data_IF_845864738806
#
_entry.id   IF_845864738806
#
_cell.length_a   1.000
_cell.length_b   1.000
_cell.length_c   1.000
_cell.angle_alpha   90.00
_cell.angle_beta   90.00
_cell.angle_gamma   90.00
#
_symmetry.space_group_name_H-M   'P 1'
#
loop_
_entity.id
_entity.type
_entity.pdbx_description
1 polymer ?
#
# COMPACT_ATOMS: atom_id res chain seq x y z
N UNK A 1 6.09 16.55 19.93
CA UNK A 1 6.50 15.42 19.04
C UNK A 1 7.05 16.13 17.15
N UNK A 2 7.80 15.96 17.03
CA UNK A 2 8.00 16.12 15.40
C UNK A 2 7.34 15.33 14.65
N UNK A 3 6.96 15.89 13.65
CA UNK A 3 6.37 14.51 12.47
C UNK A 3 7.28 14.06 11.91
N UNK A 4 7.09 12.71 11.64
CA UNK A 4 8.15 11.84 10.76
C UNK A 4 8.08 12.72 9.33
N UNK A 5 8.91 12.70 8.56
CA UNK A 5 8.92 12.81 7.00
C UNK A 5 9.09 11.75 6.78
N UNK A 6 8.12 11.33 5.72
CA UNK A 6 8.17 9.85 4.98
C UNK A 6 8.20 9.65 3.49
N UNK A 7 9.00 11.26 2.70
CA UNK A 7 9.20 11.42 1.41
C UNK A 7 10.83 10.74 1.15
N UNK A 8 10.53 9.82 0.03
CA UNK A 8 11.24 8.29 -0.45
C UNK A 8 10.84 7.59 0.23
N UNK A 9 10.27 7.06 1.19
CA UNK A 9 10.25 6.16 2.50
C UNK A 9 9.73 5.21 1.41
N UNK A 10 9.77 3.82 1.57
CA UNK A 10 9.16 2.56 1.21
C UNK A 10 7.72 2.14 2.23
N UNK A 11 7.31 2.51 2.04
CA UNK A 11 5.25 1.58 2.43
C UNK A 11 4.45 1.02 2.09
N UNK A 12 4.38 0.19 2.80
CA UNK A 12 3.43 -1.05 2.85
C UNK A 12 2.17 -0.74 3.04
N UNK A 13 1.27 -0.47 2.36
CA UNK A 13 -0.50 -1.08 3.33
C UNK A 13 -1.28 -1.94 2.40
N UNK A 14 -2.00 -3.20 3.48
CA UNK A 14 -2.59 -3.39 2.87
C UNK A 14 -4.01 -3.51 3.06
N UNK A 15 -5.31 -3.88 2.61
CA UNK A 15 -6.51 -3.02 2.40
C UNK A 15 -6.46 -1.86 2.11
N UNK A 16 -5.71 -1.54 1.03
CA UNK A 16 -5.50 -0.29 0.59
C UNK A 16 -6.14 0.08 -0.93
N UNK A 17 -7.00 -0.60 -1.43
CA UNK A 17 -7.75 -0.60 -2.39
C UNK A 17 -9.46 0.51 -2.32
N UNK A 18 -9.66 0.45 -0.89
CA UNK A 18 -11.09 0.77 -0.51
C UNK A 18 -11.20 1.99 0.94
N UNK A 19 -11.86 2.70 1.36
CA UNK A 19 -11.89 2.82 2.71
C UNK A 19 -10.96 4.07 3.17
N UNK A 20 -10.52 3.64 4.60
CA UNK A 20 -9.34 4.35 5.20
C UNK A 20 -8.14 4.35 4.61
N UNK A 21 -8.17 2.89 4.06
CA UNK A 21 -6.78 2.19 3.36
C UNK A 21 -6.65 3.20 2.22
N UNK A 22 -7.56 3.38 0.94
CA UNK A 22 -7.66 4.06 0.14
C UNK A 22 -7.45 5.55 0.97
N UNK A 23 -7.94 6.23 1.87
CA UNK A 23 -7.83 7.63 2.06
C UNK A 23 -6.11 7.86 2.67
N UNK A 24 -5.92 7.45 3.22
CA UNK A 24 -4.25 6.93 3.94
C UNK A 24 -3.63 7.11 2.82
N UNK A 25 -3.41 6.34 1.60
CA UNK A 25 -2.70 6.22 0.89
C UNK A 25 -2.47 7.27 0.18
N UNK A 26 -3.81 7.85 -0.49
CA UNK A 26 -3.89 9.19 -1.18
C UNK A 26 -3.57 10.65 -0.19
N UNK A 27 -3.63 10.16 1.41
CA UNK A 27 -2.86 11.33 1.86
C UNK A 27 -1.33 11.49 2.05
N UNK A 28 -0.97 9.86 2.31
CA UNK A 28 0.50 9.98 2.35
C UNK A 28 1.61 9.82 0.98
N UNK A 29 0.55 10.08 -0.33
CA UNK A 29 1.28 10.22 -1.30
C UNK A 29 1.67 11.88 -1.88
N UNK A 30 0.76 12.72 -0.95
CA UNK A 30 1.28 14.20 -0.97
C UNK A 30 2.68 14.20 -0.57
N UNK A 31 3.08 13.53 0.19
CA UNK A 31 4.61 13.83 0.80
C UNK A 31 5.82 13.24 -0.04
N UNK A 32 4.87 12.29 -1.08
CA UNK A 32 6.10 11.85 -2.40
C UNK A 32 6.73 10.62 -1.69
N UNK A 33 6.18 9.35 -1.12
CA UNK A 33 6.83 8.25 -0.32
C UNK A 33 6.48 7.42 -2.22
N UNK A 34 7.41 6.08 -1.67
CA UNK A 34 7.29 5.12 -2.44
C UNK A 34 6.07 4.24 -1.95
N UNK A 35 4.58 4.06 -2.68
CA UNK A 35 3.97 3.06 -2.00
C UNK A 35 3.31 1.68 -2.28
N UNK A 36 3.84 0.85 -1.70
CA UNK A 36 3.25 -0.50 -1.89
C UNK A 36 1.99 -1.08 -1.37
N UNK A 37 0.76 -0.66 -1.77
CA UNK A 37 -0.45 -1.18 -1.89
C UNK A 37 -1.16 -2.70 -2.12
N UNK A 38 -1.69 -3.08 -0.91
CA UNK A 38 -1.73 -4.40 -1.35
C UNK A 38 -3.39 -4.63 -0.92
N UNK A 39 -4.35 -4.92 -1.77
CA UNK A 39 -5.88 -5.89 -1.49
C UNK A 39 -5.85 -6.57 -2.10
N UNK A 40 -6.96 -7.34 -1.81
CA UNK A 40 -7.77 -8.21 -2.47
C UNK A 40 -8.87 -8.01 -3.71
N UNK A 41 -9.51 -6.97 -3.71
CA UNK A 41 -10.42 -6.02 -4.95
C UNK A 41 -9.13 -5.32 -5.98
N UNK A 42 -9.02 -6.17 -7.19
CA UNK A 42 -8.05 -5.50 -8.05
C UNK A 42 -8.16 -3.98 -8.52
N UNK A 43 -9.78 -4.13 -8.84
CA UNK A 43 -10.07 -2.94 -9.47
C UNK A 43 -9.84 -1.47 -8.70
N UNK A 44 -10.26 -2.35 -6.97
CA UNK A 44 -10.03 -0.91 -5.75
C UNK A 44 -8.66 -0.63 -5.56
N UNK A 45 -7.38 -1.61 -5.88
CA UNK A 45 -5.97 -1.03 -5.58
C UNK A 45 -5.50 -0.40 -6.63
N UNK A 46 -6.07 -1.03 -8.09
CA UNK A 46 -5.53 -0.05 -9.35
C UNK A 46 -5.55 1.54 -9.55
N UNK A 47 -7.47 1.48 -9.32
CA UNK A 47 -8.03 2.75 -8.88
C UNK A 47 -7.25 3.60 -8.11
N UNK A 48 -6.68 3.27 -6.61
CA UNK A 48 -6.14 3.93 -5.31
C UNK A 48 -4.95 4.07 -5.68
N UNK A 49 -4.22 3.46 -6.73
CA UNK A 49 -2.79 3.37 -7.37
C UNK A 49 -2.78 4.54 -7.95
N UNK A 50 -3.74 4.90 -8.97
CA UNK A 50 -3.78 5.50 -10.14
C UNK A 50 -4.04 6.90 -8.89
N UNK A 51 -5.05 7.42 -8.30
CA UNK A 51 -5.21 8.26 -7.84
C UNK A 51 -3.33 8.62 -6.62
N UNK A 52 -3.25 8.01 -6.48
CA UNK A 52 -1.74 8.45 -5.63
C UNK A 52 -0.85 9.19 -6.79
N UNK A 53 -0.41 7.82 -7.63
CA UNK A 53 0.55 8.77 -8.78
C UNK A 53 -0.08 9.96 -9.27
N UNK A 54 -1.06 10.66 -9.67
CA UNK A 54 -1.68 12.11 -9.74
C UNK A 54 -1.55 12.80 -8.43
N UNK A 55 -1.10 12.55 -7.46
CA UNK A 55 -0.36 13.40 -6.47
C UNK A 55 1.03 13.51 -6.48
N UNK A 56 1.71 12.36 -7.63
CA UNK A 56 3.08 12.46 -7.58
C UNK A 56 3.63 11.43 -6.95
N UNK A 57 3.26 10.70 -6.26
CA UNK A 57 4.03 9.76 -5.63
C UNK A 57 4.71 8.23 -6.72
N UNK A 58 5.39 7.43 -6.22
CA UNK A 58 5.30 6.56 -6.89
C UNK A 58 4.56 5.15 -6.07
N UNK A 59 3.96 4.58 -6.86
CA UNK A 59 3.10 3.92 -6.23
C UNK A 59 3.19 2.26 -7.36
N UNK A 60 2.95 0.87 -6.16
CA UNK A 60 3.06 -0.58 -6.76
C UNK A 60 1.79 -0.86 -6.36
N UNK A 61 0.70 -1.68 -7.07
CA UNK A 61 -0.36 -2.28 -6.25
C UNK A 61 -0.09 -3.63 -6.99
N UNK A 62 -0.69 -4.67 -5.54
CA UNK A 62 -0.68 -5.80 -5.81
C UNK A 62 -1.62 -6.53 -5.39
N UNK A 63 -2.36 -7.37 -5.86
CA UNK A 63 -3.70 -8.35 -5.53
C UNK A 63 -3.09 -9.15 -4.75
N UNK A 64 -3.52 -8.92 -3.05
CA UNK A 64 -2.94 -9.97 -2.17
C UNK A 64 -4.25 -10.32 -1.43
N UNK A 65 -4.83 -11.58 -0.96
CA UNK A 65 -5.74 -11.62 0.11
C UNK A 65 -4.30 -12.21 1.31
N UNK A 66 -4.54 -11.26 2.60
CA UNK A 66 -3.42 -11.08 3.41
C UNK A 66 -3.66 -12.27 4.23
N UNK A 67 -5.06 -13.24 4.33
CA UNK A 67 -5.46 -14.24 4.84
C UNK A 67 -4.61 -15.58 4.41
N UNK A 68 -4.09 -15.36 3.07
CA UNK A 68 -3.32 -16.30 2.54
C UNK A 68 -1.77 -16.62 2.67
N UNK A 69 -1.25 -17.18 3.41
CA UNK A 69 0.28 -17.17 3.76
C UNK A 69 1.28 -16.89 2.60
N UNK A 70 0.77 -18.26 1.89
CA UNK A 70 1.56 -18.69 0.70
C UNK A 70 1.76 -16.99 -0.15
N UNK A 71 0.67 -16.85 -0.14
CA UNK A 71 0.19 -15.45 -1.24
C UNK A 71 1.28 -14.31 -0.59
N UNK A 72 0.99 -13.85 0.83
CA UNK A 72 2.00 -12.83 1.08
C UNK A 72 3.28 -13.06 1.38
N UNK A 73 4.30 -14.28 1.35
CA UNK A 73 5.85 -14.49 1.25
C UNK A 73 5.75 -14.38 -0.14
N UNK A 74 5.20 -14.68 -1.18
CA UNK A 74 5.80 -14.65 -2.53
C UNK A 74 5.37 -12.97 -3.04
N UNK A 75 4.49 -12.79 -2.71
CA UNK A 75 4.34 -11.01 -2.99
C UNK A 75 5.42 -9.62 -2.40
N UNK A 76 5.87 -10.56 -0.81
CA UNK A 76 6.83 -9.97 -0.19
C UNK A 76 8.23 -9.62 -0.72
N UNK A 77 8.42 -11.06 -1.37
CA UNK A 77 9.28 -11.58 -2.53
C UNK A 77 9.69 -10.46 -3.46
N UNK A 78 8.67 -10.45 -4.04
CA UNK A 78 7.89 -9.72 -5.16
C UNK A 78 8.23 -8.09 -5.19
N UNK A 79 7.87 -7.46 -3.95
CA UNK A 79 7.88 -6.20 -3.47
C UNK A 79 9.84 -6.00 -3.42
N UNK A 80 10.24 -6.77 -2.51
CA UNK A 80 11.54 -7.29 -2.57
C UNK A 80 12.70 -6.61 -3.80
N UNK A 81 11.60 -7.22 -4.63
CA UNK A 81 12.55 -7.50 -5.59
C UNK A 81 12.50 -6.60 -7.02
N UNK A 82 11.63 -5.62 -6.48
CA UNK A 82 10.63 -4.79 -7.77
C UNK A 82 10.74 -3.32 -6.93
N UNK A 83 10.80 -3.33 -5.76
CA UNK A 83 10.31 -2.10 -4.67
C UNK A 83 11.66 -1.58 -4.25
N UNK A 84 12.14 -2.99 -3.16
CA UNK A 84 13.25 -2.64 -2.44
C UNK A 84 12.51 -3.24 -1.06
N UNK A 85 13.65 -2.58 0.14
CA UNK A 85 13.05 -3.05 1.50
C UNK A 85 12.22 -2.43 2.11
N UNK A 86 10.86 -2.82 2.76
CA UNK A 86 9.88 -2.42 3.43
C UNK A 86 10.09 -1.26 4.55
N UNK A 87 10.31 -0.09 4.51
CA UNK A 87 10.52 0.64 6.27
C UNK A 87 9.36 0.65 6.79
N UNK A 88 7.96 1.15 6.54
CA UNK A 88 6.83 1.23 7.01
C UNK A 88 5.90 0.27 6.64
N UNK A 89 5.23 -0.84 7.58
CA UNK A 89 4.47 -1.09 7.23
C UNK A 89 2.84 -0.96 8.07
N UNK A 90 1.31 -0.90 7.15
CA UNK A 90 0.45 -0.57 7.67
C UNK A 90 -0.38 -1.87 7.19
N UNK A 91 -0.74 -2.45 8.43
CA UNK A 91 -1.47 -3.44 8.41
C UNK A 91 -3.07 -2.81 8.90
N UNK A 92 -3.85 -2.47 7.14
CA UNK A 92 -4.87 -1.81 7.54
C UNK A 92 -5.97 -2.95 7.10
N UNK A 93 -5.53 -3.73 6.36
CA UNK A 93 -6.84 -4.99 5.52
C UNK A 93 -7.52 -5.63 7.09
N UNK A 94 -8.66 -5.28 6.84
CA UNK A 94 -9.72 -6.55 7.99
C UNK A 94 -11.42 -6.39 7.21
N UNK A 95 -11.82 -6.98 7.84
CA UNK A 95 -13.05 -7.24 7.78
C UNK A 95 -14.07 -7.18 9.08
N UNK A 96 -15.44 -6.61 8.93
CA UNK A 96 -16.44 -6.28 9.29
C UNK A 96 -17.02 -7.74 9.51
N UNK A 97 -17.43 -8.52 10.16
CA UNK A 97 -18.96 -9.35 9.95
C UNK A 97 -19.86 -8.70 11.05
N UNK A 98 -20.63 -7.97 10.55
CA UNK A 98 -22.11 -7.99 11.26
C UNK A 98 -23.10 -9.02 11.04
#
# INVERSE_FOLDING_TARGET
MERKNVEGSIILITGAGSGLGRELSKRLAKSRPRLVLWDMNETGVEETAKMCREFGAECYAYVVDVSNREMVYKTADLVKKEVGDVEILINNAGIINQ
#
